data_IF_874830214082
#
_entry.id   IF_874830214082
#
_cell.length_a   1.000
_cell.length_b   1.000
_cell.length_c   1.000
_cell.angle_alpha   90.00
_cell.angle_beta   90.00
_cell.angle_gamma   90.00
#
_symmetry.space_group_name_H-M   'P 1'
#
loop_
_entity.id
_entity.type
_entity.pdbx_description
1 polymer ?
#
# COMPACT_ATOMS: atom_id res chain seq x y z
N UNK A 1 -20.33 36.30 -56.44
CA UNK A 1 -19.68 34.67 -56.30
C UNK A 1 -19.29 34.82 -55.72
N UNK A 2 -19.46 34.77 -54.17
CA UNK A 2 -18.35 34.34 -52.79
C UNK A 2 -17.94 33.15 -52.99
N UNK A 3 -16.01 33.09 -52.92
CA UNK A 3 -15.22 32.29 -52.32
C UNK A 3 -15.38 32.45 -51.28
N UNK A 4 -15.86 31.35 -50.45
CA UNK A 4 -15.88 30.90 -48.99
C UNK A 4 -16.02 29.51 -49.08
N UNK A 5 -14.55 28.54 -48.48
CA UNK A 5 -14.43 27.46 -47.49
C UNK A 5 -12.77 27.05 -47.62
N UNK A 6 -12.21 27.96 -46.66
CA UNK A 6 -11.12 27.58 -46.89
C UNK A 6 -10.78 25.94 -46.16
N UNK A 7 -9.73 25.22 -46.23
CA UNK A 7 -8.88 24.04 -46.00
C UNK A 7 -9.36 23.30 -44.71
N UNK A 8 -9.54 21.64 -45.10
CA UNK A 8 -9.64 20.45 -44.91
C UNK A 8 -8.59 20.71 -44.03
N UNK A 9 -8.47 19.68 -43.01
CA UNK A 9 -7.41 18.46 -42.34
C UNK A 9 -6.09 19.37 -41.49
N UNK A 10 -6.92 19.47 -39.82
CA UNK A 10 -5.52 19.62 -38.84
C UNK A 10 -7.13 19.68 -38.08
N UNK A 11 -7.44 18.23 -38.31
CA UNK A 11 -7.91 17.58 -37.19
C UNK A 11 -6.62 16.77 -36.10
N UNK A 12 -5.68 17.82 -35.73
CA UNK A 12 -4.97 16.68 -34.56
C UNK A 12 -5.47 16.83 -33.71
N UNK A 13 -6.56 15.13 -33.60
CA UNK A 13 -6.98 14.66 -32.21
C UNK A 13 -5.39 14.44 -31.99
N UNK A 14 -4.74 14.70 -31.14
CA UNK A 14 -4.71 14.34 -29.58
C UNK A 14 -5.21 13.50 -29.00
N UNK A 15 -5.59 12.23 -29.33
CA UNK A 15 -6.01 11.53 -28.32
C UNK A 15 -4.86 11.53 -27.42
N UNK A 16 -4.44 11.83 -26.24
CA UNK A 16 -4.09 11.55 -25.09
C UNK A 16 -4.88 9.95 -24.69
N UNK A 17 -3.71 8.83 -24.71
CA UNK A 17 -3.65 7.69 -24.44
C UNK A 17 -3.12 8.55 -22.49
N UNK A 18 -4.27 8.74 -22.17
CA UNK A 18 -4.34 8.73 -20.54
C UNK A 18 -4.63 7.50 -20.34
N UNK A 19 -3.04 6.74 -19.74
CA UNK A 19 -2.70 5.47 -19.41
C UNK A 19 -3.51 5.00 -18.48
N UNK A 20 -4.63 4.27 -18.58
CA UNK A 20 -5.10 4.15 -17.10
C UNK A 20 -4.75 3.29 -16.48
N UNK A 21 -4.15 4.02 -15.55
CA UNK A 21 -3.08 3.13 -14.29
C UNK A 21 -4.42 1.84 -14.18
N UNK A 22 -4.17 1.08 -14.24
CA UNK A 22 -5.08 -0.30 -13.05
C UNK A 22 -4.31 -0.44 -11.65
N UNK A 23 -5.44 -0.01 -10.72
CA UNK A 23 -4.43 -0.21 -9.59
C UNK A 23 -3.88 -1.64 -9.85
N UNK A 24 -2.70 -1.94 -9.49
CA UNK A 24 -2.26 -3.68 -9.51
C UNK A 24 -1.90 -3.78 -8.22
N UNK A 25 -2.22 -5.05 -7.87
CA UNK A 25 -1.81 -5.37 -6.41
C UNK A 25 -0.31 -6.07 -6.67
N UNK A 26 0.64 -5.51 -7.27
CA UNK A 26 2.20 -5.06 -7.50
C UNK A 26 2.48 -4.09 -6.40
N UNK A 27 1.64 -3.04 -6.46
CA UNK A 27 1.67 -1.28 -6.02
C UNK A 27 1.71 -1.61 -4.69
N UNK A 28 1.15 -3.14 -3.86
CA UNK A 28 0.91 -3.58 -2.43
C UNK A 28 1.91 -3.80 -2.13
N UNK A 29 2.06 -5.34 -3.04
CA UNK A 29 3.09 -6.35 -2.25
C UNK A 29 4.41 -5.99 -1.90
N UNK A 30 5.33 -6.76 -1.43
CA UNK A 30 6.53 -6.33 -1.14
C UNK A 30 6.81 -5.99 0.75
N UNK A 31 8.02 -5.50 0.68
CA UNK A 31 8.51 -5.18 1.86
C UNK A 31 8.30 -4.06 2.03
N UNK A 32 7.89 -3.29 3.05
CA UNK A 32 7.75 -2.02 3.86
C UNK A 32 8.35 -1.75 5.05
N UNK A 33 9.17 -0.46 4.92
CA UNK A 33 9.66 0.15 6.05
C UNK A 33 8.91 1.75 6.58
N UNK A 34 8.34 1.95 7.83
CA UNK A 34 7.74 2.78 8.25
C UNK A 34 9.08 3.84 8.17
N UNK A 35 8.21 5.17 7.18
CA UNK A 35 9.24 6.46 6.95
C UNK A 35 9.29 7.34 8.56
N UNK A 36 9.03 7.23 9.93
CA UNK A 36 8.83 7.42 11.05
C UNK A 36 10.15 6.88 11.73
N UNK A 37 11.48 6.71 11.94
CA UNK A 37 11.57 5.55 13.19
C UNK A 37 11.63 5.99 14.41
N UNK A 38 11.13 6.70 14.15
CA UNK A 38 10.83 7.08 15.99
C UNK A 38 9.65 6.31 16.68
N UNK A 39 9.16 5.55 15.56
CA UNK A 39 7.25 5.28 15.63
C UNK A 39 7.50 4.47 16.95
N UNK A 40 6.50 4.89 18.07
CA UNK A 40 6.29 3.80 18.90
C UNK A 40 5.27 2.67 18.17
N UNK A 41 5.19 2.62 17.15
CA UNK A 41 3.87 1.88 16.47
C UNK A 41 4.70 0.69 15.45
N UNK A 42 4.55 0.74 14.32
CA UNK A 42 4.69 -0.15 13.22
C UNK A 42 5.94 -0.07 12.78
N UNK A 43 7.15 -0.53 12.46
CA UNK A 43 8.06 0.02 12.23
C UNK A 43 8.52 -0.87 10.55
N UNK A 44 7.72 -1.86 10.23
CA UNK A 44 7.55 -2.98 8.94
C UNK A 44 6.09 -3.91 9.40
N UNK A 45 6.25 -3.44 7.66
CA UNK A 45 5.10 -4.51 7.36
C UNK A 45 5.95 -5.61 6.05
N UNK A 46 5.20 -6.84 5.97
CA UNK A 46 5.54 -7.66 4.35
C UNK A 46 3.41 -7.85 3.80
N UNK A 47 3.92 -8.14 3.07
CA UNK A 47 3.04 -7.85 2.24
C UNK A 47 3.27 -9.25 0.91
N UNK A 48 2.08 -10.18 1.26
CA UNK A 48 2.71 -11.43 0.11
C UNK A 48 1.80 -11.87 -0.53
N UNK A 49 1.61 -12.14 -1.55
CA UNK A 49 0.58 -13.12 -1.94
C UNK A 49 0.95 -14.43 -2.84
N UNK A 50 0.23 -15.45 -2.56
CA UNK A 50 0.38 -16.99 -2.92
C UNK A 50 -1.21 -17.66 -3.79
N UNK A 51 -0.98 -17.22 -5.03
CA UNK A 51 -2.39 -17.44 -5.45
C UNK A 51 -3.60 -16.41 -5.06
N UNK A 52 -4.56 -16.67 -4.91
CA UNK A 52 -5.60 -15.99 -4.50
C UNK A 52 -5.59 -15.48 -3.07
N UNK A 53 -4.96 -15.76 -2.27
CA UNK A 53 -4.70 -15.45 -0.65
C UNK A 53 -3.51 -14.70 -0.56
N UNK A 54 -4.38 -13.22 0.04
CA UNK A 54 -2.94 -12.36 0.56
C UNK A 54 -2.63 -12.69 1.78
N UNK A 55 -1.61 -12.16 2.52
CA UNK A 55 -1.04 -12.29 3.70
C UNK A 55 -0.32 -11.24 4.04
N UNK A 56 -0.48 -10.49 4.96
CA UNK A 56 0.15 -9.58 6.21
C UNK A 56 0.98 -10.18 7.03
N UNK A 57 2.70 -9.73 7.22
CA UNK A 57 3.30 -10.10 8.42
C UNK A 57 3.55 -8.51 8.71
N UNK A 58 3.59 -8.30 10.18
CA UNK A 58 3.81 -7.21 10.79
C UNK A 58 4.60 -7.35 12.15
N UNK A 59 5.15 -6.19 12.41
CA UNK A 59 5.91 -5.78 13.72
C UNK A 59 5.40 -4.80 14.15
N UNK A 60 5.43 -4.72 15.58
CA UNK A 60 5.31 -3.57 16.63
C UNK A 60 6.71 -3.09 17.24
N UNK A 61 6.81 -1.73 16.93
CA UNK A 61 8.41 -1.28 18.03
C UNK A 61 8.65 -1.73 19.08
N UNK A 62 9.67 -2.38 19.12
CA UNK A 62 10.36 -3.00 20.46
C UNK A 62 11.03 -2.87 20.66
N UNK A 63 11.57 -2.53 21.56
CA UNK A 63 13.36 -2.73 22.61
C UNK A 63 14.03 -3.96 23.26
N UNK A 64 15.13 -4.55 22.71
CA UNK A 64 16.06 -4.19 21.53
C UNK A 64 15.30 -4.41 20.17
N UNK A 65 14.58 -5.32 19.97
CA UNK A 65 14.44 -6.18 19.03
C UNK A 65 12.23 -5.63 18.90
N UNK A 66 12.31 -5.24 17.84
CA UNK A 66 10.78 -5.12 17.54
C UNK A 66 9.77 -6.59 17.26
N UNK A 67 9.04 -6.08 17.75
CA UNK A 67 8.09 -7.48 18.67
C UNK A 67 6.90 -8.07 17.20
N UNK A 68 7.43 -9.02 16.75
CA UNK A 68 6.64 -9.61 15.77
C UNK A 68 5.26 -10.20 15.89
N UNK A 69 4.05 -9.93 15.31
CA UNK A 69 2.74 -10.36 15.35
C UNK A 69 2.42 -11.30 14.57
N UNK A 70 3.37 -11.28 14.18
CA UNK A 70 3.02 -12.86 13.04
C UNK A 70 2.48 -12.53 11.56
N UNK A 71 1.97 -13.88 11.23
CA UNK A 71 1.13 -13.20 9.57
C UNK A 71 -0.30 -13.65 9.70
N UNK A 72 -1.40 -12.90 9.06
CA UNK A 72 -2.19 -13.06 9.47
C UNK A 72 -2.82 -13.43 7.71
N UNK A 73 -4.09 -13.73 6.93
CA UNK A 73 -4.60 -13.68 5.49
C UNK A 73 -5.32 -12.05 5.69
N UNK A 74 -5.20 -11.12 4.92
CA UNK A 74 -5.53 -10.15 4.43
C UNK A 74 -6.90 -10.08 3.49
N UNK A 75 -7.97 -9.17 3.83
CA UNK A 75 -8.97 -8.85 2.97
C UNK A 75 -8.53 -8.03 1.97
N UNK A 76 -8.49 -8.69 0.70
CA UNK A 76 -8.78 -7.56 -0.70
C UNK A 76 -10.18 -6.80 -0.70
N UNK A 77 -9.58 -5.35 -1.25
CA UNK A 77 -10.83 -4.04 -1.83
C UNK A 77 -10.17 -3.74 -3.03
N UNK A 78 -11.35 -3.73 -4.20
CA UNK A 78 -11.23 -3.18 -4.93
C UNK A 78 -12.58 -2.09 -5.39
N UNK A 79 -12.89 -1.25 -6.68
CA UNK A 79 -13.56 -0.68 -7.21
C UNK A 79 -15.17 -1.23 -6.74
N UNK A 80 -15.18 -2.18 -7.75
CA UNK A 80 -16.47 -3.03 -7.60
C UNK A 80 -15.75 -4.29 -7.51
N UNK A 81 -17.81 -5.00 -7.65
CA UNK A 81 -18.16 -6.09 -6.81
C UNK A 81 -17.58 -7.50 -7.82
N UNK A 82 -17.36 -6.66 -9.19
CA UNK A 82 -16.43 -7.55 -10.22
C UNK A 82 -15.20 -7.91 -10.39
N UNK A 83 -14.78 -6.88 -9.89
CA UNK A 83 -13.14 -6.47 -9.87
C UNK A 83 -12.45 -8.05 -9.46
N UNK A 84 -11.61 -8.57 -10.23
CA UNK A 84 -10.69 -10.04 -10.42
C UNK A 84 -9.85 -9.96 -8.88
N UNK A 85 -10.27 -9.86 -7.93
CA UNK A 85 -9.17 -9.89 -6.79
C UNK A 85 -8.12 -11.26 -6.49
N UNK A 86 -7.12 -11.21 -6.11
CA UNK A 86 -6.67 -10.30 -5.28
C UNK A 86 -5.89 -9.07 -6.68
N UNK A 87 -6.13 -8.93 -7.53
CA UNK A 87 -5.16 -8.51 -8.66
C UNK A 87 -5.36 -7.22 -8.59
N UNK A 88 -7.09 -6.54 -8.53
CA UNK A 88 -7.16 -5.09 -8.82
C UNK A 88 -7.22 -4.49 -7.38
N UNK A 89 -7.08 -5.13 -6.64
CA UNK A 89 -7.30 -4.67 -5.06
C UNK A 89 -6.63 -3.00 -5.12
N UNK A 90 -7.30 -2.27 -4.58
CA UNK A 90 -7.04 -0.69 -4.25
C UNK A 90 -6.36 -0.89 -2.91
N UNK A 91 -6.90 -1.87 -2.15
CA UNK A 91 -6.09 -1.64 -1.06
C UNK A 91 -6.80 -3.09 -0.22
N UNK A 92 -5.94 -3.24 1.10
CA UNK A 92 -5.98 -4.54 1.78
C UNK A 92 -6.07 -4.05 3.33
N UNK A 93 -7.39 -4.97 3.87
CA UNK A 93 -7.10 -5.24 5.48
C UNK A 93 -6.22 -6.66 5.93
N UNK A 94 -6.06 -6.23 7.29
CA UNK A 94 -5.49 -7.45 7.92
C UNK A 94 -5.66 -7.03 9.30
N UNK A 95 -6.25 -8.69 10.02
CA UNK A 95 -6.80 -8.31 11.19
C UNK A 95 -6.02 -9.12 12.73
N UNK A 96 -5.05 -8.77 13.56
CA UNK A 96 -4.23 -9.24 14.53
C UNK A 96 -5.13 -9.05 15.65
N UNK A 97 -5.15 -10.00 16.36
CA UNK A 97 -5.79 -10.58 17.42
C UNK A 97 -4.79 -11.10 18.58
N UNK A 98 -4.94 -10.25 19.87
CA UNK A 98 -4.55 -11.59 21.18
C UNK A 98 -5.39 -11.42 22.20
N UNK A 99 -5.42 -11.48 23.18
CA UNK A 99 -6.00 -11.65 24.19
C UNK A 99 -7.01 -10.70 25.11
N UNK A 100 -6.10 -9.67 24.86
CA UNK A 100 -6.81 -8.40 24.70
C UNK A 100 -7.29 -7.53 24.34
N UNK A 101 -6.60 -7.29 22.66
CA UNK A 101 -6.57 -6.30 21.79
C UNK A 101 -6.91 -7.33 20.54
N UNK A 102 -7.80 -5.92 19.71
CA UNK A 102 -7.80 -6.43 18.34
C UNK A 102 -7.15 -5.05 17.18
N UNK A 103 -6.52 -5.29 16.66
CA UNK A 103 -5.80 -4.47 15.69
C UNK A 103 -6.27 -5.00 14.52
N UNK A 104 -6.79 -3.71 13.52
CA UNK A 104 -7.35 -3.75 12.10
C UNK A 104 -6.23 -2.47 11.58
N UNK A 105 -5.49 -2.80 10.57
CA UNK A 105 -4.48 -2.72 9.49
C UNK A 105 -5.27 -2.31 8.36
N UNK A 106 -5.96 -1.22 7.68
CA UNK A 106 -6.09 -0.68 6.18
C UNK A 106 -4.48 0.08 6.00
N UNK A 107 -4.64 -0.71 4.67
CA UNK A 107 -3.34 -0.95 3.63
C UNK A 107 -3.76 -0.05 2.67
N UNK A 108 -3.02 1.07 1.83
CA UNK A 108 -3.37 0.99 0.74
C UNK A 108 -1.97 2.21 -0.19
N UNK A 109 -1.73 1.97 -1.35
CA UNK A 109 -0.96 2.43 -2.19
C UNK A 109 -1.18 4.28 -2.21
N UNK A 110 0.18 4.86 -1.96
CA UNK A 110 -0.42 6.28 -2.21
C UNK A 110 0.78 6.75 -3.26
N UNK A 111 1.36 7.93 -3.90
CA UNK A 111 1.78 8.54 -4.49
C UNK A 111 3.18 8.06 -4.11
N UNK A 112 4.27 8.28 -5.45
CA UNK A 112 5.91 7.64 -4.94
C UNK A 112 6.24 6.49 -4.62
N UNK A 113 5.58 5.47 -5.08
CA UNK A 113 6.31 3.91 -4.71
C UNK A 113 5.81 3.62 -2.59
N UNK A 114 4.57 4.17 -2.18
CA UNK A 114 4.65 4.06 -1.00
C UNK A 114 3.22 3.83 -0.29
N UNK A 115 3.12 3.42 1.24
CA UNK A 115 1.75 2.82 1.32
C UNK A 115 1.47 3.94 2.63
N UNK A 116 -0.21 4.00 2.73
CA UNK A 116 -0.84 4.14 3.42
C UNK A 116 -1.73 3.35 4.28
N UNK A 117 -0.94 3.11 5.49
CA UNK A 117 -1.52 2.40 6.92
C UNK A 117 -2.20 3.23 7.64
N UNK A 118 -3.00 2.69 7.89
CA UNK A 118 -3.92 2.95 9.03
C UNK A 118 -4.07 1.82 9.87
N UNK A 119 -3.77 1.54 11.23
CA UNK A 119 -4.04 0.96 12.34
C UNK A 119 -4.63 1.53 13.47
N UNK A 120 -5.87 1.25 13.53
CA UNK A 120 -6.57 0.88 14.62
C UNK A 120 -7.24 -0.12 15.53
N UNK A 121 -6.51 0.36 16.96
CA UNK A 121 -6.37 -0.89 18.22
C UNK A 121 -7.97 -0.80 19.19
N UNK A 122 -8.59 -1.42 18.98
CA UNK A 122 -9.57 -1.34 20.15
C UNK A 122 -9.38 -2.63 21.52
N UNK A 123 -9.15 -2.21 22.58
CA UNK A 123 -8.92 -3.56 23.40
C UNK A 123 -10.56 -4.08 23.97
N UNK A 124 -10.24 -5.36 24.31
CA UNK A 124 -11.49 -6.61 24.05
C UNK A 124 -11.08 -6.97 25.80
N UNK A 125 -10.31 -6.78 26.79
CA UNK A 125 -10.29 -7.55 28.14
C UNK A 125 -10.89 -6.55 29.00
N UNK A 126 -12.03 -5.79 28.48
CA UNK A 126 -12.34 -4.62 29.84
C UNK A 126 -11.91 -3.96 30.91
N UNK A 127 -10.54 -3.55 30.38
CA UNK A 127 -9.76 -2.30 30.98
C UNK A 127 -9.93 -0.97 30.83
N UNK A 128 -10.90 -0.57 30.40
CA UNK A 128 -11.82 0.26 30.26
C UNK A 128 -10.75 1.41 29.26
N UNK A 129 -9.76 0.86 28.65
CA UNK A 129 -9.23 1.67 28.13
C UNK A 129 -9.44 2.09 26.37
N UNK A 130 -9.11 3.04 26.05
CA UNK A 130 -9.75 3.32 24.81
C UNK A 130 -9.48 2.94 23.75
N UNK A 131 -10.06 3.04 22.36
CA UNK A 131 -9.97 2.47 21.28
C UNK A 131 -9.23 3.68 20.87
N UNK A 132 -8.13 3.73 19.67
CA UNK A 132 -6.89 4.50 19.17
C UNK A 132 -7.10 4.39 17.91
N UNK A 133 -6.70 5.61 17.06
CA UNK A 133 -6.19 5.52 15.85
C UNK A 133 -4.57 5.93 15.56
N UNK A 134 -4.23 5.25 14.94
CA UNK A 134 -2.79 5.61 13.95
C UNK A 134 -2.90 5.47 12.40
N UNK A 135 -1.74 6.46 11.81
CA UNK A 135 -1.55 6.73 10.83
C UNK A 135 0.22 6.53 10.29
N UNK A 136 0.39 5.87 9.60
CA UNK A 136 1.83 5.55 8.77
C UNK A 136 1.91 5.96 7.49
N UNK A 137 3.27 6.29 6.91
CA UNK A 137 3.93 6.06 6.11
C UNK A 137 4.78 5.12 5.46
N UNK A 138 4.44 4.06 4.64
CA UNK A 138 5.89 2.98 4.56
C UNK A 138 6.54 3.37 3.09
N UNK A 139 7.42 3.64 2.71
CA UNK A 139 8.53 3.51 1.23
C UNK A 139 9.14 1.54 1.69
N UNK A 140 9.11 1.74 0.43
CA UNK A 140 9.47 -0.01 -0.03
C UNK A 140 10.87 0.03 -0.06
N UNK A 141 11.50 -1.23 1.03
CA UNK A 141 13.05 -1.90 1.16
C UNK A 141 13.43 -2.20 0.20
N UNK A 142 12.99 -2.06 -1.12
CA UNK A 142 14.07 -2.53 -2.47
C UNK A 142 14.13 -1.49 -2.99
N UNK A 143 13.46 -0.17 -3.02
CA UNK A 143 13.89 1.00 -3.60
C UNK A 143 15.38 1.87 -2.90
N UNK A 144 15.81 1.23 -1.82
CA UNK A 144 16.86 1.82 -1.53
C UNK A 144 18.52 0.95 -2.21
N UNK A 145 17.85 -0.32 -2.51
CA UNK A 145 19.29 -1.04 -3.39
C UNK A 145 19.27 -0.66 -4.97
N UNK A 146 18.65 -0.07 -5.41
CA UNK A 146 18.31 0.60 -6.90
C UNK A 146 18.67 1.47 -6.91
N UNK A 147 18.74 2.60 -5.76
CA UNK A 147 19.37 3.81 -6.12
C UNK A 147 21.09 3.88 -5.76
N UNK A 148 21.84 2.87 -5.17
CA UNK A 148 22.83 2.33 -4.59
C UNK A 148 23.69 1.69 -5.77
N UNK A 149 23.01 1.02 -6.52
CA UNK A 149 23.74 0.38 -7.85
C UNK A 149 23.91 0.83 -9.23
N UNK A 150 23.18 2.61 -9.34
CA UNK A 150 22.64 3.24 -10.20
C UNK A 150 24.57 3.75 -10.46
N UNK A 151 25.53 4.14 -9.47
CA UNK A 151 26.61 5.57 -8.76
C UNK A 151 27.84 4.89 -9.38
N UNK A 152 27.83 3.61 -10.03
CA UNK A 152 29.52 2.82 -10.62
C UNK A 152 28.86 2.51 -11.95
N UNK A 153 29.19 2.49 -13.17
CA UNK A 153 31.31 2.81 -13.44
C UNK A 153 30.72 3.37 -14.77
N UNK A 154 31.41 4.30 -14.89
CA UNK A 154 31.84 5.56 -15.94
C UNK A 154 33.75 5.79 -15.74
N UNK A 155 34.53 4.62 -16.23
CA UNK A 155 36.11 5.35 -16.23
C UNK A 155 36.50 3.94 -17.42
#
# INVERSE_FOLDING_TARGET
MKAWNLCLAVGLSLFLLSSIAFADIDQILGNWKNTEPLTRGLPLVEIAAKGHILTVHAWGKGHPVDLDWGTVEAVAYAEKVESPLPKEAIAISAVFKTSYSETILIIRPIEGNQLKVENLTRFTDDSGRSAFRKEYTFTRTDAEKSKANGGVESR
#
